data_IF_384763194005
#
_entry.id   IF_384763194005
#
_cell.length_a   1.000
_cell.length_b   1.000
_cell.length_c   1.000
_cell.angle_alpha   90.00
_cell.angle_beta   90.00
_cell.angle_gamma   90.00
#
_symmetry.space_group_name_H-M   'P 1'
#
loop_
_entity.id
_entity.type
_entity.pdbx_description
1 polymer ?
#
# COMPACT_ATOMS: atom_id res chain seq x y z
N UNK A 1 16.80 -22.69 -7.17
CA UNK A 1 16.11 -21.98 -8.64
C UNK A 1 15.81 -21.18 -8.41
N UNK A 2 16.60 -19.59 -8.85
CA UNK A 2 16.64 -18.50 -8.40
C UNK A 2 15.44 -17.41 -8.96
N UNK A 3 14.33 -17.54 -8.09
CA UNK A 3 13.28 -17.28 -8.75
C UNK A 3 13.17 -15.60 -8.97
N UNK A 4 12.95 -15.48 -10.43
CA UNK A 4 13.43 -13.84 -10.92
C UNK A 4 12.23 -13.16 -9.65
N UNK A 5 10.97 -13.42 -9.49
CA UNK A 5 10.11 -12.77 -8.99
C UNK A 5 10.71 -12.09 -7.78
N UNK A 6 11.26 -13.04 -6.82
CA UNK A 6 11.83 -12.86 -5.20
C UNK A 6 12.73 -11.68 -5.52
N UNK A 7 13.70 -11.43 -6.28
CA UNK A 7 14.72 -10.58 -6.39
C UNK A 7 13.92 -9.32 -7.15
N UNK A 8 13.19 -9.15 -7.67
CA UNK A 8 11.96 -8.35 -8.16
C UNK A 8 11.30 -7.88 -6.38
N UNK A 9 10.58 -8.72 -5.71
CA UNK A 9 10.27 -8.55 -4.96
C UNK A 9 10.99 -7.02 -3.81
N UNK A 10 11.87 -8.53 -3.62
CA UNK A 10 13.20 -7.88 -2.18
C UNK A 10 13.55 -6.35 -3.44
N UNK A 11 13.38 -5.72 -4.91
CA UNK A 11 13.66 -4.52 -4.98
C UNK A 11 12.22 -3.74 -4.60
N UNK A 12 11.36 -4.14 -4.94
CA UNK A 12 9.78 -4.00 -4.50
C UNK A 12 9.97 -3.04 -3.22
N UNK A 13 10.27 -3.71 -2.43
CA UNK A 13 10.54 -3.84 -0.36
C UNK A 13 11.30 -2.53 -0.30
N UNK A 14 12.22 -1.80 -1.31
CA UNK A 14 12.89 -0.82 -1.02
C UNK A 14 12.80 -0.18 -1.66
N UNK A 15 11.55 0.64 -2.67
CA UNK A 15 11.14 1.52 -2.83
C UNK A 15 9.85 2.05 -2.37
N UNK A 16 9.98 3.06 -2.22
CA UNK A 16 8.51 4.06 -1.54
C UNK A 16 7.59 3.55 -2.73
N UNK A 17 6.00 2.94 -1.69
CA UNK A 17 5.31 2.86 -2.40
C UNK A 17 4.47 3.26 -3.57
N UNK A 18 4.84 4.99 -3.78
CA UNK A 18 4.30 5.42 -4.76
C UNK A 18 4.81 5.59 -5.77
N UNK A 19 6.12 5.50 -5.60
CA UNK A 19 7.40 4.57 -7.07
C UNK A 19 7.00 3.28 -7.47
N UNK A 20 6.82 2.22 -6.62
CA UNK A 20 6.40 1.25 -6.95
C UNK A 20 4.74 0.83 -8.30
N UNK A 21 3.90 2.11 -7.55
CA UNK A 21 2.54 2.09 -7.74
C UNK A 21 2.98 2.85 -9.49
N UNK A 22 3.88 3.56 -9.76
CA UNK A 22 3.83 4.31 -11.03
C UNK A 22 4.70 3.11 -11.57
N UNK A 23 5.72 2.78 -11.41
CA UNK A 23 5.93 1.72 -12.07
C UNK A 23 5.73 0.41 -12.58
N UNK A 24 4.76 -0.04 -11.72
CA UNK A 24 3.99 -1.08 -11.81
C UNK A 24 3.01 -0.94 -13.51
N UNK A 25 2.59 0.60 -13.57
CA UNK A 25 1.85 0.42 -14.67
C UNK A 25 2.36 0.13 -15.94
N UNK A 26 3.67 0.38 -15.87
CA UNK A 26 4.75 0.08 -16.86
C UNK A 26 5.05 -1.48 -17.48
N UNK A 27 4.61 -2.19 -16.46
CA UNK A 27 5.09 -3.90 -16.49
C UNK A 27 3.95 -4.57 -15.36
N UNK A 28 3.07 -5.15 -16.20
CA UNK A 28 2.16 -6.16 -15.75
C UNK A 28 2.97 -7.03 -14.50
N UNK A 29 4.23 -7.57 -15.26
CA UNK A 29 5.21 -8.07 -13.74
C UNK A 29 5.01 -7.57 -12.46
N UNK A 30 5.23 -6.06 -12.66
CA UNK A 30 5.80 -5.22 -11.39
C UNK A 30 4.50 -5.24 -10.68
N UNK A 31 3.58 -5.03 -11.40
CA UNK A 31 2.14 -4.61 -10.93
C UNK A 31 1.59 -6.09 -10.30
N UNK A 32 1.79 -7.33 -10.66
CA UNK A 32 1.02 -8.21 -10.24
C UNK A 32 2.53 -8.37 -8.88
N UNK A 33 3.22 -8.24 -9.01
CA UNK A 33 4.21 -8.66 -7.94
C UNK A 33 4.53 -7.41 -6.50
N UNK A 34 4.18 -6.14 -6.98
CA UNK A 34 3.14 -4.93 -6.13
C UNK A 34 2.65 -5.20 -5.25
N UNK A 35 1.19 -5.95 -5.86
CA UNK A 35 0.22 -6.43 -5.00
C UNK A 35 0.42 -7.96 -4.27
N UNK A 36 1.98 -8.21 -4.17
CA UNK A 36 1.95 -9.51 -3.04
C UNK A 36 2.94 -8.37 -2.14
N UNK A 37 3.41 -7.76 -2.71
CA UNK A 37 5.10 -7.14 -1.91
C UNK A 37 4.26 -6.06 -0.96
N UNK A 38 4.42 -5.83 0.89
CA UNK A 38 2.95 -5.35 1.37
C UNK A 38 3.83 -4.59 2.03
N UNK A 39 4.99 -3.78 2.03
CA UNK A 39 5.23 -2.48 2.79
C UNK A 39 4.79 -1.49 2.19
N UNK A 40 4.02 -0.89 3.25
CA UNK A 40 3.19 0.44 2.55
C UNK A 40 3.41 1.92 3.80
N UNK A 41 4.06 3.09 2.84
CA UNK A 41 4.65 3.93 3.83
C UNK A 41 3.77 5.27 2.61
N UNK A 42 2.33 5.51 3.83
CA UNK A 42 1.67 6.30 3.19
C UNK A 42 1.50 7.70 3.88
N UNK A 43 1.63 8.60 3.32
CA UNK A 43 1.59 10.17 3.56
C UNK A 43 -0.02 11.06 3.30
N UNK A 44 -0.56 11.44 3.88
CA UNK A 44 -2.45 11.87 3.13
C UNK A 44 -1.81 13.38 2.86
N UNK A 45 -0.53 13.77 3.10
CA UNK A 45 -0.26 15.27 2.27
C UNK A 45 0.18 14.76 0.75
N UNK A 46 0.91 13.45 0.31
CA UNK A 46 1.04 12.69 -1.05
C UNK A 46 -0.29 12.86 -1.77
N UNK A 47 -1.70 12.91 -1.29
CA UNK A 47 -2.91 12.48 -2.36
C UNK A 47 -3.15 14.55 -2.30
N UNK A 48 -4.16 14.50 -3.24
CA UNK A 48 -4.92 15.93 -3.76
C UNK A 48 -5.61 16.29 -2.52
N UNK A 49 -6.48 15.45 -1.79
CA UNK A 49 -7.31 15.23 -0.75
C UNK A 49 -7.64 13.94 0.01
N UNK A 50 -7.92 14.44 1.14
CA UNK A 50 -8.11 13.72 2.48
C UNK A 50 -8.69 12.38 1.68
N UNK A 51 -9.85 12.31 1.43
CA UNK A 51 -11.04 11.35 0.77
C UNK A 51 -10.18 10.64 -0.59
N UNK A 52 -9.13 11.21 -1.41
CA UNK A 52 -8.37 10.28 -2.19
C UNK A 52 -7.69 9.32 -1.46
N UNK A 53 -6.86 9.71 -0.62
CA UNK A 53 -6.19 8.97 0.45
C UNK A 53 -6.89 8.17 1.45
N UNK A 54 -7.82 8.27 2.16
CA UNK A 54 -9.34 7.62 2.41
C UNK A 54 -9.20 6.29 1.27
N UNK A 55 -10.08 6.43 0.23
CA UNK A 55 -10.04 5.63 -0.77
C UNK A 55 -8.84 5.04 -1.07
N UNK A 56 -7.71 5.33 -1.53
CA UNK A 56 -7.07 4.45 -1.67
C UNK A 56 -6.27 3.40 -0.86
N UNK A 57 -6.26 3.76 0.91
CA UNK A 57 -6.14 2.95 1.82
C UNK A 57 -7.32 1.81 1.99
N UNK A 58 -8.64 2.18 1.54
CA UNK A 58 -9.46 1.14 1.49
C UNK A 58 -9.24 0.03 0.12
N UNK A 59 -8.59 0.54 -1.02
CA UNK A 59 -8.71 -0.54 -1.92
C UNK A 59 -7.62 -1.53 -1.45
N UNK A 60 -6.53 -0.93 -0.99
CA UNK A 60 -5.31 -1.38 -0.73
C UNK A 60 -5.53 -2.70 0.15
N UNK A 61 -6.64 -1.85 1.54
CA UNK A 61 -6.42 -3.01 2.99
C UNK A 61 -7.39 -3.96 2.43
N UNK A 62 -8.44 -3.64 1.36
CA UNK A 62 -10.02 -4.49 1.16
C UNK A 62 -9.80 -5.07 -0.20
N UNK A 63 -8.66 -4.77 -1.08
CA UNK A 63 -8.71 -5.59 -2.33
C UNK A 63 -7.82 -6.07 -2.57
N UNK A 64 -7.03 -6.47 -1.45
CA UNK A 64 -5.85 -7.66 -1.32
C UNK A 64 -5.78 -8.68 -0.75
N UNK A 65 -5.50 -9.95 -1.54
CA UNK A 65 -5.88 -11.12 -1.06
C UNK A 65 -4.90 -11.87 0.04
N UNK A 66 -4.03 -10.88 0.27
CA UNK A 66 -2.75 -11.14 0.91
C UNK A 66 -2.28 -10.59 2.17
N UNK A 67 -1.68 -11.38 3.31
CA UNK A 67 -1.02 -10.29 4.59
C UNK A 67 -0.43 -9.26 4.34
N UNK A 68 -1.22 -8.31 4.80
CA UNK A 68 -0.39 -7.44 5.04
C UNK A 68 0.89 -7.18 6.32
N UNK A 69 1.95 -6.93 5.60
CA UNK A 69 3.36 -7.32 6.53
C UNK A 69 3.63 -5.78 7.43
N UNK A 70 3.60 -4.93 6.51
CA UNK A 70 3.70 -3.63 7.41
C UNK A 70 2.61 -2.48 6.57
N UNK A 71 2.01 -2.03 7.53
CA UNK A 71 1.24 -0.83 6.85
C UNK A 71 1.71 0.30 7.92
N UNK A 72 2.01 1.53 7.16
CA UNK A 72 2.55 2.98 7.89
C UNK A 72 1.63 3.79 7.72
N UNK A 73 1.14 4.17 7.81
CA UNK A 73 -0.11 5.66 7.39
C UNK A 73 0.56 6.90 8.57
N UNK A 74 0.19 7.87 7.99
CA UNK A 74 0.90 9.45 8.22
C UNK A 74 0.38 9.91 8.25
N UNK A 75 -0.62 11.25 8.99
CA UNK A 75 -1.32 12.39 8.51
C UNK A 75 -1.01 13.26 9.15
N UNK A 76 -1.00 14.62 8.73
CA UNK A 76 -0.66 16.20 9.07
C UNK A 76 -1.51 16.81 8.87
N UNK A 77 -3.03 16.27 8.52
CA UNK A 77 -3.54 17.10 8.38
C UNK A 77 -4.76 17.25 9.12
N UNK A 78 -4.97 18.65 10.38
CA UNK A 78 -5.66 19.03 11.37
C UNK A 78 -6.87 18.59 11.09
N UNK A 79 -7.75 17.85 9.86
CA UNK A 79 -9.22 17.70 10.01
C UNK A 79 -9.13 16.26 9.46
N UNK A 80 -7.82 15.05 9.66
CA UNK A 80 -8.30 13.90 9.44
C UNK A 80 -9.60 13.40 10.05
N UNK A 81 -10.48 12.57 9.28
CA UNK A 81 -11.65 11.75 10.20
C UNK A 81 -10.94 10.30 10.32
N UNK A 82 -10.98 10.55 11.89
CA UNK A 82 -10.33 8.87 12.81
C UNK A 82 -10.98 8.31 12.30
N UNK A 83 -12.33 8.00 11.53
CA UNK A 83 -13.36 6.64 11.64
C UNK A 83 -12.51 5.60 10.85
N UNK A 84 -11.89 5.90 9.60
CA UNK A 84 -11.59 4.74 8.73
C UNK A 84 -10.58 3.39 9.73
N UNK A 85 -9.64 4.58 10.36
CA UNK A 85 -8.16 3.87 10.96
C UNK A 85 -8.78 2.51 11.65
N UNK A 86 -9.91 2.81 12.27
CA UNK A 86 -10.55 1.22 13.34
C UNK A 86 -10.83 0.19 12.45
N UNK A 87 -11.52 0.61 11.31
CA UNK A 87 -11.75 -0.83 10.26
C UNK A 87 -10.15 -0.92 9.71
N UNK A 88 -9.51 -0.13 8.68
CA UNK A 88 -8.34 -0.35 8.73
C UNK A 88 -7.46 -1.14 9.38
N UNK A 89 -7.09 -1.19 10.58
CA UNK A 89 -6.66 -1.63 11.78
C UNK A 89 -7.13 -3.51 11.85
N UNK A 90 -8.33 -3.54 11.84
CA UNK A 90 -9.73 -4.55 12.36
C UNK A 90 -9.31 -5.50 11.09
N UNK A 91 -8.97 -4.71 9.92
CA UNK A 91 -9.06 -5.64 8.85
C UNK A 91 -7.57 -6.37 8.47
N UNK A 92 -6.49 -5.22 8.70
CA UNK A 92 -5.29 -6.00 8.37
C UNK A 92 -4.63 -7.15 9.61
N UNK A 93 -5.75 -6.77 11.26
CA UNK A 93 -5.29 -8.17 12.02
C UNK A 93 -6.27 -9.29 11.85
N UNK A 94 -7.41 -9.13 11.12
CA UNK A 94 -8.16 -10.42 10.85
C UNK A 94 -7.67 -11.03 9.56
N UNK A 95 -6.41 -11.11 8.90
CA UNK A 95 -6.11 -11.72 7.79
C UNK A 95 -5.22 -12.88 8.06
#
# INVERSE_FOLDING_TARGET
MQNNDTLLGRILLNIRTKDVVKTSLLSSRWRSLWRSVHKSDLDDNEFPYYNSFVNFVDRLVFSVESPIENLKLTSKREKSDPLPIKSWVDAAVTR
#
